data_IF_583294260642
#
_entry.id   IF_583294260642
#
_cell.length_a   1.000
_cell.length_b   1.000
_cell.length_c   1.000
_cell.angle_alpha   90.00
_cell.angle_beta   90.00
_cell.angle_gamma   90.00
#
_symmetry.space_group_name_H-M   'P 1'
#
loop_
_entity.id
_entity.type
_entity.pdbx_description
1 polymer ?
#
# COMPACT_ATOMS: atom_id res chain seq x y z
N UNK A 1 13.81 6.62 -21.79
CA UNK A 1 13.55 5.47 -20.48
C UNK A 1 12.67 4.66 -20.47
N UNK A 2 12.57 3.55 -20.98
CA UNK A 2 11.36 2.68 -20.52
C UNK A 2 11.15 2.28 -19.71
N UNK A 3 9.91 2.35 -18.88
CA UNK A 3 9.64 2.03 -17.50
C UNK A 3 8.75 0.63 -17.88
N UNK A 4 9.46 -0.89 -16.85
CA UNK A 4 8.79 -2.16 -16.99
C UNK A 4 7.76 -1.80 -15.64
N UNK A 5 6.47 -2.78 -15.44
CA UNK A 5 5.89 -3.20 -14.66
C UNK A 5 5.52 -5.06 -15.01
N UNK A 6 5.77 -5.28 -14.03
CA UNK A 6 5.26 -6.81 -14.33
C UNK A 6 3.90 -7.10 -13.76
N UNK A 7 3.04 -8.07 -14.60
CA UNK A 7 1.41 -8.04 -14.14
C UNK A 7 1.57 -9.42 -14.25
N UNK A 8 0.97 -10.68 -13.71
CA UNK A 8 0.62 -11.74 -13.74
C UNK A 8 -0.73 -12.00 -13.02
N UNK A 9 -1.81 -13.11 -13.37
CA UNK A 9 -2.75 -13.89 -13.13
C UNK A 9 -2.73 -14.46 -11.76
N UNK A 10 -2.86 -14.14 -10.26
CA UNK A 10 -2.57 -14.92 -9.28
C UNK A 10 -3.92 -15.47 -8.45
N UNK A 11 -3.50 -16.84 -8.22
CA UNK A 11 -4.51 -17.35 -7.15
C UNK A 11 -4.10 -17.45 -5.94
N UNK A 12 -2.67 -17.94 -5.45
CA UNK A 12 -1.97 -17.78 -4.58
C UNK A 12 -0.98 -16.32 -4.21
N UNK A 13 -0.99 -15.59 -3.11
CA UNK A 13 -0.37 -14.91 -2.40
C UNK A 13 1.13 -15.13 -2.63
N UNK A 14 1.81 -16.09 -2.18
CA UNK A 14 3.05 -16.80 -2.88
C UNK A 14 3.65 -16.47 -3.95
N UNK A 15 2.65 -17.61 -4.91
CA UNK A 15 3.32 -17.83 -6.23
C UNK A 15 3.01 -16.79 -7.25
N UNK A 16 2.15 -15.82 -6.82
CA UNK A 16 1.32 -14.77 -7.78
C UNK A 16 2.68 -13.82 -7.21
N UNK A 17 3.53 -13.31 -6.12
CA UNK A 17 4.49 -12.51 -5.99
C UNK A 17 5.98 -13.43 -6.61
N UNK A 18 5.94 -14.55 -6.47
CA UNK A 18 7.00 -14.83 -6.88
C UNK A 18 7.35 -14.83 -8.85
N UNK A 19 6.40 -15.23 -9.36
CA UNK A 19 6.18 -14.88 -10.60
C UNK A 19 5.98 -13.54 -10.84
N UNK A 20 5.57 -12.83 -10.31
CA UNK A 20 5.85 -11.07 -10.84
C UNK A 20 7.22 -10.59 -10.71
N UNK A 21 8.30 -11.09 -9.50
CA UNK A 21 9.38 -10.67 -9.14
C UNK A 21 10.27 -11.81 -10.57
N UNK A 22 9.81 -12.80 -11.10
CA UNK A 22 10.41 -13.34 -11.91
C UNK A 22 10.80 -12.32 -12.85
N UNK A 23 9.61 -11.79 -13.86
CA UNK A 23 10.13 -10.64 -14.79
C UNK A 23 11.37 -9.51 -14.48
N UNK A 24 11.41 -9.06 -13.58
CA UNK A 24 12.38 -8.13 -12.71
C UNK A 24 13.18 -8.37 -11.99
N UNK A 25 13.70 -9.43 -12.17
CA UNK A 25 14.58 -10.43 -11.35
C UNK A 25 16.20 -10.03 -11.49
N UNK A 26 16.35 -9.49 -12.96
CA UNK A 26 17.85 -8.93 -12.94
C UNK A 26 17.89 -7.29 -12.70
N UNK A 27 17.14 -6.76 -12.59
CA UNK A 27 16.75 -5.51 -12.38
C UNK A 27 16.68 -5.08 -10.94
N UNK A 28 16.08 -6.25 -10.36
CA UNK A 28 16.18 -6.54 -8.86
C UNK A 28 17.44 -6.53 -8.10
N UNK A 29 18.11 -7.57 -9.32
CA UNK A 29 19.19 -8.62 -8.61
C UNK A 29 20.81 -6.90 -8.76
N UNK A 30 20.79 -6.60 -9.38
CA UNK A 30 21.29 -5.02 -9.63
C UNK A 30 20.94 -3.95 -9.13
N UNK A 31 19.40 -3.69 -8.58
CA UNK A 31 18.94 -2.66 -7.32
C UNK A 31 19.67 -2.89 -5.87
N UNK A 32 20.21 -4.31 -5.54
CA UNK A 32 20.25 -4.73 -4.37
C UNK A 32 21.32 -5.35 -4.39
N UNK A 33 22.42 -5.23 -5.10
CA UNK A 33 23.88 -5.13 -5.32
C UNK A 33 24.61 -4.56 -4.07
N UNK A 34 24.38 -3.17 -3.66
CA UNK A 34 25.20 -2.48 -3.27
C UNK A 34 24.01 -1.78 -2.04
N UNK A 35 23.31 -2.47 -2.00
CA UNK A 35 22.15 -2.07 -0.82
C UNK A 35 22.54 -2.81 0.79
N UNK A 36 23.05 -2.00 1.84
CA UNK A 36 23.65 -2.71 3.04
C UNK A 36 22.19 -3.07 3.62
N UNK A 37 21.13 -2.66 4.12
CA UNK A 37 20.24 -3.07 4.71
C UNK A 37 18.75 -2.23 3.72
N UNK A 38 17.69 -3.35 3.40
CA UNK A 38 16.58 -2.87 2.96
C UNK A 38 15.30 -2.88 3.59
N UNK A 39 14.34 -2.14 3.38
CA UNK A 39 12.91 -1.70 4.64
C UNK A 39 12.15 -1.73 3.66
N UNK A 40 10.83 -3.37 4.07
CA UNK A 40 9.82 -3.74 3.66
C UNK A 40 8.79 -2.62 4.85
N UNK A 41 7.72 -1.64 3.71
CA UNK A 41 7.15 -1.12 4.55
C UNK A 41 5.54 -1.91 4.28
N UNK A 42 5.08 -2.93 4.87
CA UNK A 42 3.90 -3.19 5.15
C UNK A 42 2.51 -2.79 5.57
N UNK A 43 1.65 -3.12 5.12
CA UNK A 43 0.13 -2.56 5.44
C UNK A 43 -0.24 -3.33 6.70
N UNK A 44 -0.67 -2.90 7.66
CA UNK A 44 -1.06 -3.58 9.18
C UNK A 44 -2.12 -2.65 10.23
N UNK A 45 -3.01 -1.93 9.74
CA UNK A 45 -4.15 -1.54 9.99
C UNK A 45 -4.42 -0.96 11.11
N UNK A 46 -4.69 -2.27 11.94
CA UNK A 46 -5.65 -3.02 12.93
C UNK A 46 -4.70 -4.40 13.11
N UNK A 47 -3.76 -3.77 14.83
CA UNK A 47 -3.20 -5.17 15.32
C UNK A 47 -3.77 -5.97 16.36
N UNK A 48 -5.43 -5.69 15.92
CA UNK A 48 -6.25 -6.45 16.96
C UNK A 48 -7.42 -7.26 16.45
N UNK A 49 -7.72 -8.47 16.85
CA UNK A 49 -9.19 -9.00 15.90
C UNK A 49 -10.08 -8.92 17.01
N UNK A 50 -9.84 -8.65 18.25
CA UNK A 50 -11.12 -8.96 19.12
C UNK A 50 -12.01 -7.59 18.87
N UNK A 51 -12.85 -7.59 18.70
CA UNK A 51 -14.16 -6.46 18.71
C UNK A 51 -14.24 -5.46 17.55
N UNK A 52 -13.47 -6.15 16.07
CA UNK A 52 -13.16 -5.27 15.14
C UNK A 52 -14.17 -6.21 14.10
N UNK A 53 -14.84 -5.94 12.89
CA UNK A 53 -15.97 -5.97 12.00
C UNK A 53 -14.93 -7.01 11.67
N UNK A 54 -15.81 -8.44 10.57
CA UNK A 54 -15.26 -9.69 9.96
C UNK A 54 -14.72 -8.28 8.52
N UNK A 55 -13.35 -8.86 8.11
CA UNK A 55 -12.69 -8.30 6.91
C UNK A 55 -12.25 -7.57 7.08
N UNK A 56 -11.47 -7.35 8.72
CA UNK A 56 -10.41 -6.50 8.93
C UNK A 56 -9.06 -6.90 8.66
N UNK A 57 -9.09 -8.18 8.34
CA UNK A 57 -7.79 -9.15 7.94
C UNK A 57 -7.76 -8.78 6.16
N UNK A 58 -8.71 -8.13 5.69
CA UNK A 58 -8.01 -7.32 4.62
C UNK A 58 -7.32 -6.05 4.66
N UNK A 59 -7.32 -5.47 5.75
CA UNK A 59 -6.40 -4.28 5.74
C UNK A 59 -5.22 -4.40 6.00
N UNK A 60 -4.74 -5.76 6.05
CA UNK A 60 -3.19 -6.15 6.54
C UNK A 60 -2.83 -6.90 4.92
N UNK A 61 -1.35 -6.71 5.08
CA UNK A 61 -0.66 -7.19 4.05
C UNK A 61 -0.56 -8.84 4.08
N UNK A 62 -0.56 -9.59 2.92
CA UNK A 62 -0.91 -10.69 3.77
C UNK A 62 0.56 -10.89 3.45
N UNK A 63 0.58 -12.48 4.79
CA UNK A 63 2.10 -12.76 5.38
C UNK A 63 3.13 -13.41 4.44
N UNK A 64 1.85 -14.25 2.98
CA UNK A 64 2.72 -15.42 2.17
C UNK A 64 3.02 -14.30 0.93
N UNK A 65 2.86 -12.77 0.71
CA UNK A 65 3.44 -11.61 -0.16
C UNK A 65 5.27 -11.54 0.10
N UNK A 66 4.85 -11.37 1.83
CA UNK A 66 6.40 -11.05 2.24
C UNK A 66 7.35 -11.88 2.28
N UNK A 67 6.63 -12.98 2.66
CA UNK A 67 7.41 -14.49 3.01
C UNK A 67 8.17 -14.60 0.84
N UNK A 68 7.20 -14.74 0.46
CA UNK A 68 7.22 -14.46 -1.04
C UNK A 68 8.97 -13.76 -1.56
N UNK A 69 8.45 -12.47 -1.10
CA UNK A 69 9.40 -11.41 -1.64
C UNK A 69 10.77 -11.86 -1.36
N UNK A 70 10.93 -12.34 0.59
CA UNK A 70 12.27 -12.78 1.14
C UNK A 70 12.61 -13.83 0.43
N UNK A 71 12.09 -15.14 0.39
CA UNK A 71 12.14 -15.79 0.19
C UNK A 71 13.14 -15.82 -1.70
N UNK A 72 12.85 -14.86 -2.29
CA UNK A 72 13.13 -14.80 -3.80
C UNK A 72 14.28 -14.18 -3.99
N UNK A 73 14.44 -13.08 -2.72
CA UNK A 73 15.67 -12.26 -2.63
C UNK A 73 16.77 -13.04 -1.86
N UNK A 74 16.40 -14.05 -1.31
CA UNK A 74 16.97 -14.68 -0.10
C UNK A 74 18.51 -15.00 -0.80
N UNK A 75 18.91 -15.50 -2.25
CA UNK A 75 19.82 -16.00 -3.19
C UNK A 75 20.51 -15.52 -3.13
N UNK A 76 20.30 -14.47 -3.45
CA UNK A 76 21.62 -13.23 -3.92
C UNK A 76 21.38 -11.90 -2.95
N UNK A 77 20.51 -11.76 -2.01
CA UNK A 77 20.60 -10.47 -0.46
C UNK A 77 20.76 -11.53 0.68
N UNK A 78 22.02 -11.47 1.29
CA UNK A 78 22.56 -12.07 2.52
C UNK A 78 22.39 -10.51 3.70
N UNK A 79 21.93 -9.34 3.26
CA UNK A 79 22.46 -8.41 4.21
C UNK A 79 20.81 -8.08 5.64
N UNK A 80 20.81 -7.05 6.01
CA UNK A 80 19.40 -7.09 7.30
C UNK A 80 18.51 -6.44 5.98
N UNK A 81 17.12 -7.08 6.58
CA UNK A 81 15.66 -7.11 5.79
C UNK A 81 15.28 -6.47 7.17
N UNK A 82 14.84 -5.23 6.99
CA UNK A 82 13.53 -4.63 8.05
C UNK A 82 12.32 -4.69 7.89
N UNK A 83 11.52 -5.33 8.41
CA UNK A 83 9.96 -5.67 8.74
C UNK A 83 9.35 -3.98 8.84
N UNK A 84 8.56 -3.13 8.62
CA UNK A 84 8.90 -2.01 9.48
C UNK A 84 6.88 -1.91 9.18
N UNK A 85 6.11 -1.41 10.40
CA UNK A 85 4.98 -0.93 10.03
C UNK A 85 4.69 0.24 11.75
N UNK A 86 3.86 0.90 11.53
CA UNK A 86 3.30 1.79 12.66
C UNK A 86 1.56 1.44 12.21
N UNK A 87 1.14 0.28 13.33
CA UNK A 87 -0.69 -0.05 13.19
C UNK A 87 -1.45 1.25 13.83
N UNK A 88 -2.29 1.85 12.82
CA UNK A 88 -3.44 2.83 13.30
C UNK A 88 -4.01 2.44 14.67
N UNK A 89 -4.38 1.02 14.89
CA UNK A 89 -5.30 0.41 16.12
C UNK A 89 -4.71 -0.27 16.73
N UNK A 90 -4.19 -0.47 17.78
CA UNK A 90 -3.44 -1.55 18.82
C UNK A 90 -2.37 -1.41 19.05
N UNK A 91 -1.72 -2.51 19.42
CA UNK A 91 -0.03 -2.33 19.84
C UNK A 91 0.55 -3.23 18.28
N UNK A 92 1.53 -2.26 17.45
CA UNK A 92 2.10 -3.19 16.27
C UNK A 92 2.52 -4.50 16.58
N UNK A 93 3.20 -4.54 17.76
CA UNK A 93 4.11 -5.90 17.69
C UNK A 93 2.93 -7.27 18.36
N UNK A 94 1.70 -7.17 18.97
CA UNK A 94 1.11 -7.89 19.29
C UNK A 94 0.15 -7.88 17.35
N UNK A 95 0.30 -7.10 16.49
CA UNK A 95 0.03 -7.18 15.42
C UNK A 95 0.83 -8.07 14.36
N UNK A 96 2.41 -8.18 14.58
CA UNK A 96 3.27 -8.68 14.47
C UNK A 96 2.98 -9.72 14.78
N UNK A 97 2.77 -10.43 15.96
CA UNK A 97 2.55 -11.47 16.24
C UNK A 97 1.28 -12.22 15.59
N UNK A 98 0.18 -11.53 15.52
CA UNK A 98 -1.24 -11.73 15.21
C UNK A 98 -0.94 -12.19 13.64
N UNK A 99 -0.38 -12.11 13.04
CA UNK A 99 -0.30 -11.89 11.40
C UNK A 99 0.56 -12.99 10.88
N UNK A 100 1.56 -13.49 12.19
CA UNK A 100 2.98 -14.52 11.67
C UNK A 100 4.07 -13.87 10.97
N UNK A 101 4.06 -12.71 11.46
CA UNK A 101 5.28 -11.74 11.21
C UNK A 101 6.51 -11.93 11.79
N UNK A 102 6.17 -12.23 13.52
CA UNK A 102 7.44 -12.66 14.09
C UNK A 102 7.83 -14.25 13.75
N UNK A 103 6.83 -14.81 13.57
CA UNK A 103 7.49 -16.49 12.84
C UNK A 103 8.27 -16.48 12.13
N UNK A 104 8.04 -15.02 11.07
CA UNK A 104 8.69 -15.00 9.53
C UNK A 104 10.07 -14.76 10.17
N UNK A 105 10.24 -13.72 11.11
CA UNK A 105 11.68 -12.89 11.96
C UNK A 105 12.73 -14.12 12.08
N UNK A 106 11.71 -14.87 13.14
CA UNK A 106 12.30 -16.11 13.74
C UNK A 106 13.01 -16.87 12.78
N UNK A 107 12.21 -17.28 11.73
CA UNK A 107 12.52 -18.15 10.63
C UNK A 107 14.18 -17.63 9.90
N UNK A 108 13.92 -16.44 9.71
CA UNK A 108 15.16 -15.93 8.49
C UNK A 108 15.20 -14.70 9.92
N UNK A 109 17.36 -15.43 10.27
CA UNK A 109 18.04 -14.31 11.03
C UNK A 109 18.54 -12.95 10.72
N UNK A 110 18.39 -12.45 9.42
CA UNK A 110 18.24 -11.13 8.42
C UNK A 110 17.54 -10.51 8.61
N UNK A 111 16.23 -11.22 9.07
CA UNK A 111 14.94 -10.24 8.62
C UNK A 111 14.64 -9.23 10.42
N UNK A 112 14.98 -7.98 10.69
CA UNK A 112 14.02 -7.81 11.94
C UNK A 112 13.19 -7.09 11.65
N UNK A 113 12.14 -7.20 12.80
CA UNK A 113 11.26 -6.59 12.34
C UNK A 113 11.26 -5.17 13.35
N UNK A 114 10.46 -4.08 12.80
CA UNK A 114 10.38 -2.46 13.10
C UNK A 114 9.03 -1.67 13.92
N UNK A 115 8.85 -1.63 15.00
CA UNK A 115 7.57 -0.75 15.22
C UNK A 115 8.18 0.84 15.10
N UNK A 116 7.34 1.26 14.11
CA UNK A 116 8.11 2.82 13.48
C UNK A 116 7.32 3.69 14.93
N UNK A 117 6.90 2.69 15.79
CA UNK A 117 6.42 3.87 16.88
C UNK A 117 7.60 4.26 17.65
N UNK A 118 8.55 3.20 17.77
CA UNK A 118 9.79 2.86 18.51
C UNK A 118 10.71 3.57 18.27
N UNK A 119 11.03 4.05 16.65
CA UNK A 119 11.83 4.86 15.86
C UNK A 119 11.88 6.16 16.03
N UNK A 120 13.38 6.51 16.29
CA UNK A 120 13.47 7.90 16.36
C UNK A 120 12.82 8.83 15.31
N UNK A 121 12.32 10.13 15.92
CA UNK A 121 11.31 10.99 14.86
C UNK A 121 12.20 12.14 14.52
N UNK A 122 12.23 12.48 13.12
CA UNK A 122 12.30 13.93 12.59
C UNK A 122 10.83 14.50 12.08
N UNK A 123 11.14 15.56 12.50
CA UNK A 123 10.22 16.65 12.22
C UNK A 123 10.56 17.09 11.09
N UNK A 124 9.41 17.15 9.75
CA UNK A 124 9.39 17.92 8.58
C UNK A 124 8.17 18.85 8.23
N UNK A 125 8.71 19.53 8.04
CA UNK A 125 7.36 20.86 7.64
C UNK A 125 6.94 20.34 5.53
N UNK A 126 5.33 20.17 6.20
CA UNK A 126 5.12 19.58 4.59
C UNK A 126 4.30 21.14 4.21
N UNK A 127 4.71 21.58 3.02
CA UNK A 127 3.98 22.49 2.51
C UNK A 127 2.65 22.23 1.62
N UNK A 128 1.03 22.60 1.62
CA UNK A 128 0.15 22.60 0.84
C UNK A 128 -0.60 23.77 0.50
N UNK A 129 -1.51 23.94 -0.54
CA UNK A 129 -1.96 25.02 -0.74
C UNK A 129 -2.64 25.83 0.58
N UNK A 130 -2.81 25.54 1.44
CA UNK A 130 -3.17 26.34 2.63
C UNK A 130 -2.62 26.69 3.77
N UNK A 131 -1.17 26.24 3.50
CA UNK A 131 0.20 26.90 4.08
C UNK A 131 1.06 25.54 4.66
N UNK A 132 1.13 25.28 5.42
CA UNK A 132 2.28 24.26 6.19
C UNK A 132 1.95 23.79 7.17
N UNK A 133 2.30 22.23 7.48
CA UNK A 133 2.24 21.30 8.96
C UNK A 133 3.71 20.78 9.05
N UNK A 134 3.62 20.21 10.19
CA UNK A 134 4.65 19.85 11.18
C UNK A 134 4.27 18.57 10.99
N UNK A 135 4.99 17.35 10.47
CA UNK A 135 4.75 16.01 10.79
C UNK A 135 5.92 15.41 11.22
N UNK A 136 5.74 14.78 12.30
CA UNK A 136 6.93 13.86 12.65
C UNK A 136 7.14 12.53 11.64
N UNK A 137 8.14 12.26 11.20
CA UNK A 137 8.61 11.04 10.15
C UNK A 137 9.09 10.39 10.99
N UNK A 138 9.11 9.16 10.76
CA UNK A 138 10.50 7.78 10.87
C UNK A 138 11.37 8.02 10.18
N UNK A 139 12.50 8.15 11.16
CA UNK A 139 14.02 8.26 11.08
C UNK A 139 14.67 7.19 9.91
N UNK A 140 14.22 6.15 10.42
CA UNK A 140 14.24 4.58 9.61
C UNK A 140 14.02 4.62 8.44
N UNK A 141 12.44 5.47 8.24
CA UNK A 141 12.05 5.25 6.59
C UNK A 141 12.31 6.59 5.56
N UNK A 142 12.42 7.40 6.25
CA UNK A 142 13.66 8.44 5.63
C UNK A 142 14.89 8.50 5.32
N UNK A 143 16.00 7.62 5.97
CA UNK A 143 17.36 7.55 5.52
C UNK A 143 17.17 6.42 4.68
N UNK A 144 16.15 5.25 5.16
CA UNK A 144 16.34 3.77 4.06
C UNK A 144 17.33 3.60 2.36
N UNK A 145 17.83 3.46 2.45
CA UNK A 145 18.74 2.90 0.74
C UNK A 145 17.70 2.98 0.09
N UNK A 146 16.79 1.80 0.34
CA UNK A 146 15.81 1.04 -0.51
C UNK A 146 14.62 0.33 0.08
N UNK A 147 13.77 1.08 -0.40
CA UNK A 147 12.21 1.29 0.71
C UNK A 147 11.49 -0.11 -0.59
N UNK A 148 11.28 -1.01 -0.11
CA UNK A 148 9.75 -1.82 -1.05
C UNK A 148 8.25 -1.38 0.00
N UNK A 149 7.42 -1.70 -0.83
CA UNK A 149 6.51 -1.36 -0.73
C UNK A 149 5.35 -2.35 -1.08
N UNK A 150 4.98 -3.62 0.23
CA UNK A 150 4.50 -4.69 -0.10
C UNK A 150 2.81 -4.34 0.22
N UNK A 151 1.63 -4.19 -0.40
CA UNK A 151 0.37 -4.38 0.23
C UNK A 151 -0.61 -5.09 -0.88
N UNK A 152 -1.98 -5.05 -0.79
CA UNK A 152 -2.87 -5.22 -1.48
C UNK A 152 -3.67 -3.98 -1.70
N UNK A 153 -4.16 -4.07 -3.20
CA UNK A 153 -5.03 -3.20 -3.64
C UNK A 153 -6.69 -2.72 -2.71
N UNK A 154 -7.34 -1.74 -2.51
CA UNK A 154 -8.20 -1.60 -0.97
C UNK A 154 -8.69 0.07 -1.77
N UNK A 155 -10.23 -0.38 -1.57
CA UNK A 155 -10.86 0.96 -1.70
C UNK A 155 -10.58 2.21 -0.42
N UNK A 156 -10.53 2.97 -0.60
CA UNK A 156 -10.38 4.06 0.77
C UNK A 156 -11.74 5.04 0.61
N UNK A 157 -11.87 5.88 1.61
CA UNK A 157 -12.88 6.63 2.06
C UNK A 157 -12.32 8.19 1.31
N UNK A 158 -11.39 8.60 1.43
CA UNK A 158 -10.65 10.26 1.43
C UNK A 158 -10.19 9.99 0.24
N UNK A 159 -9.32 9.04 -0.45
CA UNK A 159 -8.40 9.20 -1.53
C UNK A 159 -8.91 8.44 -2.94
N UNK A 160 -10.12 7.18 -2.50
CA UNK A 160 -10.91 6.41 -3.36
C UNK A 160 -9.89 5.28 -3.08
N UNK A 161 -8.39 4.93 -3.31
CA UNK A 161 -7.67 3.98 -3.35
C UNK A 161 -6.59 4.20 -2.62
N UNK A 162 -5.94 2.75 -2.45
CA UNK A 162 -5.14 2.31 -1.91
C UNK A 162 -3.80 1.07 -2.09
N UNK A 163 -2.83 2.15 -2.67
CA UNK A 163 -1.88 0.91 -3.18
C UNK A 163 -0.52 1.13 -2.59
N UNK A 164 0.87 1.28 -3.50
CA UNK A 164 2.12 1.05 -2.55
C UNK A 164 2.54 2.73 -2.72
N UNK A 165 2.03 3.39 -3.25
CA UNK A 165 2.63 4.92 -2.56
C UNK A 165 1.79 5.28 -1.57
N UNK A 166 0.30 5.09 -1.42
CA UNK A 166 0.12 6.02 -0.01
C UNK A 166 0.24 4.74 1.28
N UNK A 167 0.39 3.76 1.02
CA UNK A 167 0.93 3.03 2.10
C UNK A 167 2.22 3.20 2.70
N UNK A 168 3.32 3.93 2.34
CA UNK A 168 4.22 4.24 2.36
C UNK A 168 4.23 5.97 2.83
N UNK A 169 3.34 6.79 2.00
CA UNK A 169 3.43 7.70 2.77
C UNK A 169 2.92 8.26 3.96
N UNK A 170 1.74 7.54 4.33
CA UNK A 170 0.85 7.79 5.44
C UNK A 170 1.29 6.83 6.63
N UNK A 171 1.82 5.42 6.48
CA UNK A 171 2.55 5.04 6.78
C UNK A 171 4.29 5.40 7.83
N UNK A 172 4.54 6.71 7.31
CA UNK A 172 5.75 6.62 7.56
C UNK A 172 6.01 8.05 8.37
N UNK A 173 4.28 8.60 8.71
CA UNK A 173 4.30 9.08 9.70
C UNK A 173 4.31 8.93 11.37
N UNK A 174 5.22 9.00 12.68
CA UNK A 174 5.31 8.40 13.35
C UNK A 174 4.65 9.40 14.35
N UNK A 175 3.55 10.18 14.15
CA UNK A 175 3.02 10.95 14.92
C UNK A 175 1.67 10.26 16.16
N UNK A 176 1.05 11.04 17.05
CA UNK A 176 -0.30 10.18 17.20
C UNK A 176 -0.84 10.20 16.79
N UNK A 177 -2.67 9.86 16.61
CA UNK A 177 -3.53 9.73 15.94
C UNK A 177 -3.88 11.10 15.60
N UNK A 178 -3.71 12.24 16.21
CA UNK A 178 -4.35 13.86 15.30
C UNK A 178 -3.36 14.09 14.37
N UNK A 179 -2.15 14.08 14.46
CA UNK A 179 -1.36 14.17 13.23
C UNK A 179 -1.61 13.14 12.23
N UNK A 180 -2.06 12.27 11.81
CA UNK A 180 -2.51 11.34 11.20
C UNK A 180 -4.00 12.39 10.56
N UNK A 181 -4.39 12.34 11.56
CA UNK A 181 -5.98 13.50 11.16
C UNK A 181 -5.84 14.79 10.54
N UNK A 182 -4.15 15.25 11.19
CA UNK A 182 -3.79 16.91 9.87
C UNK A 182 -3.91 16.13 8.95
N UNK A 183 -3.68 14.70 8.20
CA UNK A 183 -3.05 14.65 6.76
C UNK A 183 -4.34 14.40 6.01
N UNK A 184 -5.12 14.05 6.67
CA UNK A 184 -7.02 14.13 6.23
C UNK A 184 -7.81 15.14 6.18
N UNK A 185 -7.19 16.15 5.91
CA UNK A 185 -7.67 17.48 5.83
C UNK A 185 -8.46 17.63 4.71
N UNK A 186 -9.80 17.14 4.46
CA UNK A 186 -10.92 17.23 3.22
C UNK A 186 -10.20 17.00 1.81
N UNK A 187 -10.65 18.42 0.98
CA UNK A 187 -9.77 18.70 -0.05
C UNK A 187 -8.25 18.77 -0.38
N UNK A 188 -7.67 18.88 1.24
CA UNK A 188 -5.80 18.86 0.67
C UNK A 188 -5.32 17.16 0.99
N UNK A 189 -6.44 16.85 1.44
CA UNK A 189 -5.87 15.32 1.42
C UNK A 189 -4.44 15.10 0.39
N UNK A 190 -4.72 15.14 -0.81
CA UNK A 190 -4.20 15.03 -2.24
C UNK A 190 -2.89 15.81 -2.25
N UNK A 191 -2.57 16.88 -1.84
CA UNK A 191 -1.68 17.69 -2.12
C UNK A 191 -0.88 17.28 -0.98
N UNK A 192 -1.24 17.22 0.54
CA UNK A 192 -0.37 17.03 1.44
C UNK A 192 0.35 14.92 1.36
N UNK A 193 -0.30 14.45 1.02
CA UNK A 193 0.18 13.46 -0.01
C UNK A 193 1.42 13.44 -0.89
N UNK A 194 1.09 14.45 -1.94
CA UNK A 194 1.77 14.54 -2.94
C UNK A 194 3.00 15.48 -2.70
N UNK A 195 3.12 16.34 -1.21
CA UNK A 195 4.16 16.82 -0.84
C UNK A 195 4.84 16.15 0.51
N UNK A 196 3.80 15.12 0.71
CA UNK A 196 4.78 13.62 1.85
C UNK A 196 5.60 12.96 0.75
N UNK A 197 5.35 12.78 -0.68
CA UNK A 197 6.33 11.71 -1.29
C UNK A 197 7.57 12.40 -2.09
N UNK A 198 7.72 13.84 -1.34
CA UNK A 198 8.87 14.45 -2.12
C UNK A 198 10.04 14.38 -0.96
N UNK A 199 9.68 13.84 0.20
CA UNK A 199 10.49 13.13 1.37
C UNK A 199 11.26 11.97 1.50
N UNK A 200 9.82 10.79 0.96
CA UNK A 200 9.80 9.33 1.22
C UNK A 200 8.89 9.01 0.11
N UNK A 201 9.30 8.39 -0.98
CA UNK A 201 8.73 7.35 -1.87
C UNK A 201 9.19 6.06 -2.17
N UNK A 202 8.44 4.93 -1.93
CA UNK A 202 9.10 3.42 -2.86
C UNK A 202 9.82 3.34 -3.93
N UNK A 203 10.83 2.71 -3.62
CA UNK A 203 11.95 2.66 -5.10
C UNK A 203 11.53 1.24 -5.31
N UNK A 204 10.80 0.23 -4.95
CA UNK A 204 10.46 -0.93 -5.43
C UNK A 204 8.45 -1.02 -4.84
N UNK A 205 7.44 -1.04 -5.73
CA UNK A 205 6.17 -1.30 -5.67
C UNK A 205 5.99 -2.99 -5.78
N UNK A 206 5.22 -3.67 -4.42
CA UNK A 206 4.44 -4.96 -5.16
C UNK A 206 2.87 -4.88 -4.70
N UNK A 207 2.41 -4.72 -5.51
CA UNK A 207 0.85 -5.08 -4.72
C UNK A 207 0.19 -6.42 -4.97
N UNK A 208 0.14 -7.45 -4.13
CA UNK A 208 -0.78 -8.42 -3.92
C UNK A 208 -1.81 -8.64 -3.88
N UNK A 209 -2.59 -8.28 -5.38
CA UNK A 209 -4.09 -8.01 -5.72
C UNK A 209 -4.76 -9.81 -5.62
N UNK A 210 -4.05 -10.92 -5.40
CA UNK A 210 -4.82 -11.83 -5.19
C UNK A 210 -6.36 -11.92 -4.62
N UNK A 211 -6.59 -11.11 -3.88
CA UNK A 211 -7.39 -10.57 -3.45
C UNK A 211 -6.94 -8.81 -3.05
N UNK A 212 -8.13 -8.48 -2.89
CA UNK A 212 -8.00 -6.81 -2.50
C UNK A 212 -9.38 -6.77 -1.47
N UNK A 213 -9.94 -5.30 -0.88
CA UNK A 213 -10.40 -4.76 -0.12
C UNK A 213 -11.57 -4.11 -1.30
N UNK A 214 -13.01 -3.94 -1.63
CA UNK A 214 -13.69 -3.31 -1.93
C UNK A 214 -14.82 -2.68 -1.18
N UNK A 215 -15.18 -1.51 -1.90
CA UNK A 215 -16.58 -1.17 -0.92
C UNK A 215 -16.19 -0.13 0.24
N UNK A 216 -16.41 -0.25 1.95
CA UNK A 216 -16.30 0.51 2.68
C UNK A 216 -14.65 0.55 3.20
N UNK A 217 -13.74 0.03 2.15
CA UNK A 217 -12.42 0.68 3.21
C UNK A 217 -12.09 2.44 3.77
N UNK A 218 -10.43 2.23 4.03
CA UNK A 218 -9.69 0.91 3.94
C UNK A 218 -9.72 0.03 5.11
N UNK A 219 -10.96 -0.45 5.59
CA UNK A 219 -10.91 -1.11 6.93
C UNK A 219 -12.25 -2.03 6.85
N UNK A 220 -13.48 -1.49 6.92
CA UNK A 220 -14.72 -1.66 6.80
C UNK A 220 -15.25 -2.55 5.59
N UNK A 221 -14.29 -2.83 4.67
CA UNK A 221 -14.81 -3.09 3.00
C UNK A 221 -14.80 -4.76 3.10
N UNK A 222 -15.17 -5.34 1.95
CA UNK A 222 -15.25 -6.79 1.73
C UNK A 222 -14.03 -7.17 0.81
N UNK A 223 -14.17 -8.72 0.52
CA UNK A 223 -13.09 -9.37 -0.01
C UNK A 223 -13.46 -9.27 -1.44
N UNK A 224 -12.79 -8.60 -2.41
CA UNK A 224 -12.74 -9.02 -3.65
C UNK A 224 -11.21 -9.69 -4.44
N UNK A 225 -11.91 -10.99 -5.39
CA UNK A 225 -11.24 -11.94 -5.58
C UNK A 225 -10.82 -11.37 -6.80
N UNK A 226 -9.28 -10.29 -6.69
CA UNK A 226 -9.10 -9.59 -7.68
C UNK A 226 -8.16 -10.42 -9.04
N UNK A 227 -7.63 -11.27 -8.17
CA UNK A 227 -6.59 -12.52 -9.49
C UNK A 227 -5.87 -11.83 -9.91
N UNK A 228 -4.82 -10.99 -9.42
CA UNK A 228 -3.78 -10.24 -10.30
C UNK A 228 -2.47 -10.33 -8.92
N UNK A 229 -1.51 -10.31 -9.38
CA UNK A 229 -0.18 -9.59 -9.09
C UNK A 229 0.57 -8.72 -9.58
N UNK A 230 1.08 -7.67 -9.59
CA UNK A 230 2.21 -6.80 -10.08
C UNK A 230 2.99 -5.86 -8.82
N UNK A 231 4.40 -5.82 -9.67
CA UNK A 231 5.63 -5.16 -9.00
C UNK A 231 6.38 -4.48 -10.53
N UNK A 232 6.54 -3.26 -9.79
CA UNK A 232 7.17 -2.25 -10.82
C UNK A 232 8.14 -0.85 -9.81
N UNK A 233 9.63 -0.95 -10.47
CA UNK A 233 10.46 0.26 -9.59
C UNK A 233 10.20 1.81 -9.95
N UNK A 234 9.06 1.55 -10.66
CA UNK A 234 8.34 3.24 -10.92
C UNK A 234 6.90 2.59 -9.95
N UNK A 235 6.77 3.32 -8.71
CA UNK A 235 5.77 3.51 -8.05
C UNK A 235 4.54 4.36 -8.57
N UNK A 236 3.93 5.27 -9.45
CA UNK A 236 3.37 5.74 -9.99
C UNK A 236 2.76 4.68 -11.01
N UNK A 237 3.66 3.95 -11.60
CA UNK A 237 3.20 3.11 -12.67
C UNK A 237 2.42 1.94 -11.60
N UNK A 238 2.82 1.39 -11.12
CA UNK A 238 2.38 -0.05 -10.27
C UNK A 238 1.05 0.71 -10.09
N UNK A 239 0.89 1.83 -8.72
CA UNK A 239 -0.31 2.39 -8.60
C UNK A 239 -1.45 2.46 -9.67
N UNK A 240 -0.86 3.15 -10.86
CA UNK A 240 -1.76 3.84 -11.53
C UNK A 240 -2.28 2.72 -12.68
N UNK A 241 -1.39 1.57 -13.25
CA UNK A 241 -2.00 0.08 -13.68
C UNK A 241 -2.78 -0.49 -12.35
N UNK A 242 -2.63 -0.61 -10.76
CA UNK A 242 -3.55 -1.15 -10.02
C UNK A 242 -5.04 -0.31 -9.75
N UNK A 243 -4.69 0.83 -9.94
CA UNK A 243 -6.18 1.58 -10.62
C UNK A 243 -7.02 1.24 -11.82
N UNK A 244 -6.33 1.01 -12.20
CA UNK A 244 -7.03 0.41 -14.03
C UNK A 244 -7.27 -1.07 -13.43
N UNK A 245 -6.94 -1.25 -13.08
CA UNK A 245 -7.26 -2.89 -13.18
C UNK A 245 -8.24 -3.13 -11.44
N UNK A 246 -8.25 -2.23 -11.07
CA UNK A 246 -9.34 -1.79 -9.82
C UNK A 246 -10.83 -1.55 -10.57
N UNK A 247 -10.79 -1.36 -11.36
CA UNK A 247 -11.65 -0.46 -12.91
C UNK A 247 -12.15 0.37 -12.53
N UNK A 248 -11.26 1.12 -11.93
CA UNK A 248 -11.43 2.88 -11.78
C UNK A 248 -10.89 3.77 -12.82
N UNK A 249 -11.09 5.07 -13.01
CA UNK A 249 -10.43 5.80 -13.94
C UNK A 249 -9.19 6.43 -13.14
N UNK A 250 -7.96 6.28 -13.77
CA UNK A 250 -6.96 7.06 -13.25
C UNK A 250 -6.58 8.26 -12.69
N UNK A 251 -7.45 8.97 -13.38
CA UNK A 251 -7.51 10.81 -13.66
C UNK A 251 -7.97 11.13 -12.46
N UNK A 252 -9.21 10.48 -11.91
CA UNK A 252 -10.07 10.41 -10.49
C UNK A 252 -9.49 10.49 -9.24
N UNK A 253 -8.31 9.38 -9.59
CA UNK A 253 -7.10 9.45 -8.09
C UNK A 253 -6.55 10.84 -7.82
N UNK A 254 -6.64 11.56 -7.23
CA UNK A 254 -6.17 12.83 -7.64
C UNK A 254 -4.44 13.26 -7.32
N UNK A 255 -4.25 12.50 -5.96
CA UNK A 255 -3.09 12.26 -5.64
C UNK A 255 -1.98 11.78 -6.78
N UNK A 256 -2.40 10.85 -7.48
CA UNK A 256 -1.43 10.20 -8.60
C UNK A 256 -1.51 11.15 -9.73
N UNK A 257 -2.60 11.82 -9.30
CA UNK A 257 -2.71 13.18 -10.78
C UNK A 257 -1.31 14.31 -10.37
N UNK A 258 -1.13 14.51 -9.75
CA UNK A 258 -0.66 15.22 -8.87
C UNK A 258 1.09 15.11 -8.85
N UNK A 259 0.93 13.91 -8.73
CA UNK A 259 2.51 13.09 -8.59
C UNK A 259 2.97 13.18 -9.50
N UNK A 260 2.00 13.02 -10.96
CA UNK A 260 2.19 12.67 -12.70
C UNK A 260 3.09 13.84 -13.46
N UNK A 261 2.09 15.05 -12.29
CA UNK A 261 2.54 16.53 -12.89
C UNK A 261 4.24 17.01 -12.23
N UNK A 262 3.96 16.96 -11.09
CA UNK A 262 5.18 16.15 -10.33
C UNK A 262 6.36 15.51 -10.34
N UNK A 263 6.55 14.72 -12.00
CA UNK A 263 7.12 14.18 -12.72
C UNK A 263 8.04 12.97 -11.53
N UNK A 264 7.00 12.44 -10.42
CA UNK A 264 7.43 11.32 -9.91
C UNK A 264 7.33 9.84 -10.51
N UNK A 265 7.19 9.79 -11.95
CA UNK A 265 6.98 8.74 -12.13
C UNK A 265 6.11 8.68 -13.56
N UNK A 266 5.67 6.94 -14.12
CA UNK A 266 4.82 7.42 -15.76
C UNK A 266 3.61 6.59 -15.37
N UNK A 267 2.58 7.70 -15.41
CA UNK A 267 1.06 7.13 -15.48
C UNK A 267 0.57 6.26 -16.16
N UNK A 268 0.38 5.09 -16.19
CA UNK A 268 -0.23 4.47 -16.62
C UNK A 268 -1.70 4.79 -17.54
N UNK A 269 -2.41 4.86 -18.44
CA UNK A 269 -2.09 3.84 -19.41
C UNK A 269 -0.97 4.84 -20.36
N UNK A 270 0.43 4.62 -20.79
CA UNK A 270 1.73 5.50 -21.75
C UNK A 270 2.64 4.42 -22.27
N UNK A 271 2.91 4.78 -23.42
CA UNK A 271 3.62 4.52 -24.76
C UNK A 271 5.44 3.86 -24.27
N UNK A 272 5.68 4.74 -23.13
CA UNK A 272 6.88 4.44 -22.59
C UNK A 272 6.84 3.10 -21.10
N UNK A 273 5.19 2.91 -21.20
CA UNK A 273 5.24 1.60 -20.18
C UNK A 273 5.53 0.08 -21.13
N UNK A 274 6.16 -0.21 -20.67
CA UNK A 274 6.01 -2.15 -20.86
C UNK A 274 5.75 -3.16 -20.01
N UNK A 275 4.98 -3.67 -20.20
CA UNK A 275 3.96 -4.75 -19.10
C UNK A 275 4.62 -6.50 -19.76
N UNK A 276 5.33 -6.38 -18.56
CA UNK A 276 5.64 -8.11 -18.71
C UNK A 276 4.81 -8.75 -17.97
N UNK A 277 4.29 -9.83 -19.09
CA UNK A 277 3.23 -10.82 -18.59
C UNK A 277 2.22 -10.50 -19.25
N UNK A 278 0.89 -10.43 -18.47
CA UNK A 278 -0.42 -10.35 -18.94
C UNK A 278 -1.06 -9.50 -19.51
N UNK A 279 -2.01 -9.13 -20.07
CA UNK A 279 -2.28 -7.97 -20.84
C UNK A 279 -3.62 -7.23 -19.88
N UNK A 280 -3.40 -6.26 -19.53
CA UNK A 280 -3.63 -5.31 -18.29
C UNK A 280 -5.40 -6.16 -18.63
N UNK A 281 -6.25 -5.05 -19.73
CA UNK A 281 -7.69 -5.70 -20.19
C UNK A 281 -8.10 -6.85 -19.79
N UNK A 282 -7.22 -8.23 -19.39
CA UNK A 282 -8.03 -9.57 -19.16
C UNK A 282 -7.92 -9.38 -17.55
N UNK A 283 -7.48 -9.04 -16.83
CA UNK A 283 -7.49 -8.87 -15.66
C UNK A 283 -8.34 -7.82 -14.62
N UNK A 284 -9.24 -6.75 -15.32
CA UNK A 284 -10.22 -5.84 -14.64
C UNK A 284 -10.27 -6.99 -13.64
N UNK A 285 -10.84 -6.16 -12.42
CA UNK A 285 -11.59 -6.66 -11.54
C UNK A 285 -12.61 -6.33 -10.79
N UNK A 286 -12.95 -5.25 -11.67
CA UNK A 286 -13.93 -3.92 -11.11
C UNK A 286 -14.83 -3.80 -9.40
N UNK A 287 -13.81 -3.50 -8.85
CA UNK A 287 -13.73 -2.87 -7.03
C UNK A 287 -15.04 -2.15 -7.33
N UNK A 288 -15.83 -2.76 -6.49
CA UNK A 288 -16.83 -1.21 -5.75
C UNK A 288 -16.11 -0.11 -5.02
N UNK A 289 -16.10 0.94 -5.39
CA UNK A 289 -16.35 2.12 -4.58
C UNK A 289 -16.45 2.61 -3.34
N UNK A 290 -15.74 2.79 -2.43
CA UNK A 290 -16.31 3.43 -1.38
C UNK A 290 -18.29 4.50 -1.52
N UNK A 291 -18.46 3.82 -0.65
CA UNK A 291 -20.01 4.63 -0.65
C UNK A 291 -19.68 6.01 -0.66
N UNK A 292 -19.02 6.67 -0.24
CA UNK A 292 -18.98 8.63 -0.42
C UNK A 292 -18.62 8.97 -1.85
N UNK A 293 -18.49 7.50 -2.73
CA UNK A 293 -17.89 8.00 -4.31
C UNK A 293 -18.94 7.53 -5.47
N UNK A 294 -19.87 6.76 -4.64
CA UNK A 294 -21.26 6.00 -5.31
C UNK A 294 -21.79 7.09 -6.58
N UNK A 295 -21.97 8.36 -6.19
CA UNK A 295 -22.91 8.85 -6.75
C UNK A 295 -22.41 9.44 -8.50
N UNK A 296 -21.08 9.09 -9.13
CA UNK A 296 -20.41 8.96 -10.01
C UNK A 296 -20.82 7.90 -10.95
N UNK A 297 -21.13 6.71 -10.34
CA UNK A 297 -21.54 5.29 -11.45
C UNK A 297 -23.11 5.52 -11.67
N UNK A 298 -22.62 5.22 -13.40
CA UNK A 298 -24.20 5.17 -13.78
C UNK A 298 -25.05 4.30 -12.89
N UNK A 299 -26.33 4.73 -12.99
CA UNK A 299 -27.46 4.29 -11.91
C UNK A 299 -28.22 2.56 -12.20
N UNK A 300 -27.06 2.16 -13.04
CA UNK A 300 -27.28 0.84 -14.25
C UNK A 300 -26.67 -0.22 -13.53
N UNK A 301 -27.18 -1.42 -12.58
CA UNK A 301 -26.69 -2.40 -11.81
C UNK A 301 -25.95 -2.11 -10.33
N UNK A 302 -26.27 -1.94 -9.39
CA UNK A 302 -25.97 -2.11 -8.13
C UNK A 302 -27.09 -2.02 -7.26
N UNK A 303 -27.93 -3.87 -7.21
CA UNK A 303 -28.34 -3.78 -6.18
C UNK A 303 -27.45 -4.12 -4.85
N UNK A 304 -26.86 -3.20 -4.60
CA UNK A 304 -25.94 -3.68 -3.13
C UNK A 304 -26.90 -2.91 -2.04
N UNK A 305 -27.58 -3.82 -1.04
CA UNK A 305 -28.08 -3.06 0.13
C UNK A 305 -26.62 -3.54 1.04
N UNK A 306 -25.98 -1.97 1.77
CA UNK A 306 -25.14 -2.37 2.61
C UNK A 306 -26.15 -3.45 4.14
N UNK A 307 -24.88 -3.94 4.52
CA UNK A 307 -25.55 -4.75 5.28
C UNK A 307 -25.71 -4.09 6.66
N UNK A 308 -27.25 -3.67 7.25
CA UNK A 308 -27.91 -3.35 8.48
C UNK A 308 -27.09 -3.83 9.74
N UNK A 309 -25.79 -3.63 9.57
CA UNK A 309 -24.83 -3.75 10.83
C UNK A 309 -25.18 -2.23 11.86
N UNK A 310 -26.03 -2.70 13.00
CA UNK A 310 -26.08 -1.60 14.22
C UNK A 310 -24.77 -1.56 14.41
N UNK A 311 -24.10 -0.28 14.48
CA UNK A 311 -22.82 -0.30 15.76
C UNK A 311 -23.45 0.19 16.91
N UNK A 312 -22.65 -0.92 17.85
CA UNK A 312 -22.68 -0.63 19.53
C UNK A 312 -22.71 1.14 19.42
N UNK A 313 -23.77 1.57 20.25
CA UNK A 313 -23.40 3.00 20.43
C UNK A 313 -21.90 3.20 21.31
N UNK A 314 -20.86 2.31 22.08
CA UNK A 314 -20.18 2.09 22.43
C UNK A 314 -18.91 2.10 21.32
N UNK A 315 -19.23 2.27 20.37
CA UNK A 315 -17.58 1.92 19.41
C UNK A 315 -17.27 3.59 19.01
N UNK A 316 -16.16 3.80 19.31
CA UNK A 316 -15.48 4.92 19.31
C UNK A 316 -14.75 5.03 17.70
N UNK A 317 -15.56 4.90 16.74
CA UNK A 317 -15.34 4.60 15.28
C UNK A 317 -14.46 6.55 14.93
N UNK A 318 -13.81 7.01 14.86
CA UNK A 318 -13.40 8.44 14.51
C UNK A 318 -13.85 8.90 12.67
N UNK A 319 -14.46 8.00 12.66
CA UNK A 319 -15.05 8.18 10.68
C UNK A 319 -16.62 8.76 10.79
N UNK A 320 -17.05 9.69 10.58
CA UNK A 320 -18.26 9.98 10.14
C UNK A 320 -19.00 8.81 8.79
#
# INVERSE_FOLDING_TARGET
MITKVSLVKSEEHYKGVQKTLNYIKDDLVKSLSNISSLLIKINLVIAKNKGYPKGVELATTPLKAVESFIDFISPFYKKEIIIAERSAWGKTKEGFELHGFTKLAEKNPQVRLLDLKDDKIIEKTINYPKGKIVLPFSKTLLETKFLVSITRPKTHCDVRVTAGIKNVLVGSINGSWECRLQIHQGKYVHNILASIADLVYPHLVIIDGTTGMEGNGPIMGRKNRSGWSLASFDALTADTLAVYLMGFVVNDINYLKILKEKKKGISFPNKKIEILGEKPKTLISKFLPHHKFKKNINKQKLNYHPPKQKLSENSIWPWP
#
